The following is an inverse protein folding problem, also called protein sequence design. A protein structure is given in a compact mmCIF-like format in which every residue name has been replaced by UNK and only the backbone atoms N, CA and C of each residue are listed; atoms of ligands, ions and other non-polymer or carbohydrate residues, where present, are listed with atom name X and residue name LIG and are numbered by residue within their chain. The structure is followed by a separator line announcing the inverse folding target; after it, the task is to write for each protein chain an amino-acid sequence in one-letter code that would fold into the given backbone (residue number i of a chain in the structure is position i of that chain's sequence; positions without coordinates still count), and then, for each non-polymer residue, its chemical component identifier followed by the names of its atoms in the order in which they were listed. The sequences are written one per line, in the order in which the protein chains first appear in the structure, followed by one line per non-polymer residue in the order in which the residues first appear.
data_IF_911420470681
#
_entry.id   IF_911420470681
#
_cell.length_a   1.000
_cell.length_b   1.000
_cell.length_c   1.000
_cell.angle_alpha   90.00
_cell.angle_beta   90.00
_cell.angle_gamma   90.00
#
_symmetry.space_group_name_H-M   'P 1'
#
loop_
_entity.id
_entity.type
_entity.pdbx_description
1 polymer ?
#
# COMPACT_ATOMS: atom_id res chain seq x y z
N UNK A 1 -26.43 24.59 2.06
CA UNK A 1 -25.46 24.54 0.49
C UNK A 1 -24.17 24.30 1.48
N UNK A 2 -24.07 22.92 1.30
CA UNK A 2 -23.00 22.15 1.45
C UNK A 2 -21.36 22.90 0.81
N UNK A 3 -20.37 23.50 1.62
CA UNK A 3 -19.05 23.58 1.14
C UNK A 3 -18.50 22.66 0.31
N UNK A 4 -18.45 22.88 -0.89
CA UNK A 4 -17.62 21.45 -1.41
C UNK A 4 -16.65 21.58 -1.06
N UNK A 5 -16.01 22.82 -1.37
CA UNK A 5 -14.16 22.97 -1.34
C UNK A 5 -13.59 22.66 0.58
N UNK A 6 -14.70 23.26 1.21
CA UNK A 6 -14.67 22.49 3.00
C UNK A 6 -14.53 21.25 3.09
N UNK A 7 -15.35 20.75 2.35
CA UNK A 7 -15.76 19.10 2.56
C UNK A 7 -14.84 18.39 1.96
N UNK A 8 -14.03 18.65 0.72
CA UNK A 8 -13.09 18.07 -0.02
C UNK A 8 -11.93 18.27 1.19
N UNK A 9 -11.27 19.45 1.29
CA UNK A 9 -10.50 19.88 2.40
C UNK A 9 -10.47 18.52 3.46
N UNK A 10 -11.58 18.46 4.52
CA UNK A 10 -11.86 17.40 5.42
C UNK A 10 -11.36 15.95 4.90
N UNK A 11 -12.00 15.91 3.53
CA UNK A 11 -11.73 14.37 3.04
C UNK A 11 -10.66 13.97 2.59
N UNK A 12 -10.11 14.76 2.43
CA UNK A 12 -8.24 14.99 1.85
C UNK A 12 -7.43 14.52 3.24
N UNK A 13 -7.77 15.64 3.93
CA UNK A 13 -7.09 15.75 5.43
C UNK A 13 -7.51 14.03 5.69
N UNK A 14 -8.63 13.26 6.00
CA UNK A 14 -8.87 12.25 6.90
C UNK A 14 -7.92 11.20 5.76
N UNK A 15 -8.11 11.21 4.53
CA UNK A 15 -7.29 10.01 3.00
C UNK A 15 -5.61 10.35 3.67
N UNK A 16 -5.05 11.35 3.90
CA UNK A 16 -3.70 11.62 4.57
C UNK A 16 -3.46 11.07 5.50
N UNK A 17 -4.42 11.01 6.61
CA UNK A 17 -3.87 10.21 8.06
C UNK A 17 -4.54 8.64 8.08
N UNK A 18 -4.96 8.58 7.04
CA UNK A 18 -5.24 6.92 6.75
C UNK A 18 -3.91 6.59 5.57
N UNK A 19 -3.40 7.50 5.09
CA UNK A 19 -2.57 6.65 4.04
C UNK A 19 -1.28 7.15 5.03
N UNK A 20 -1.08 7.71 6.12
CA UNK A 20 0.12 8.00 6.57
C UNK A 20 -0.27 6.48 7.48
N UNK A 21 -0.95 5.97 8.07
CA UNK A 21 -0.76 4.75 8.76
C UNK A 21 -0.69 3.43 7.74
N UNK A 22 -1.36 3.44 6.94
CA UNK A 22 -0.94 2.70 5.32
C UNK A 22 0.62 3.09 5.37
N UNK A 23 1.24 3.72 5.01
CA UNK A 23 2.64 3.91 4.98
C UNK A 23 3.80 3.36 5.82
N UNK A 24 3.22 3.56 7.11
CA UNK A 24 3.95 2.72 8.41
C UNK A 24 3.81 1.74 8.20
N UNK A 25 3.09 0.60 7.75
CA UNK A 25 2.50 -0.66 8.40
C UNK A 25 3.81 -1.30 8.02
N UNK A 26 4.82 -1.47 6.69
CA UNK A 26 5.82 -1.83 6.37
C UNK A 26 6.92 -1.86 7.49
N UNK A 27 6.90 -0.65 8.67
CA UNK A 27 8.09 -0.73 9.64
C UNK A 27 8.28 -1.66 10.57
N UNK A 28 7.24 -2.22 10.73
CA UNK A 28 7.56 -3.93 11.82
C UNK A 28 7.94 -4.91 10.93
N UNK A 29 8.07 -5.14 9.76
CA UNK A 29 9.06 -6.28 8.23
C UNK A 29 10.16 -5.57 8.69
N UNK A 30 10.40 -3.83 8.65
CA UNK A 30 11.83 -3.32 8.46
C UNK A 30 12.01 -3.40 9.74
N UNK A 31 12.26 -3.41 10.48
CA UNK A 31 12.55 -3.79 11.95
C UNK A 31 13.02 -4.88 12.22
N UNK A 32 12.48 -6.07 11.67
CA UNK A 32 12.59 -7.47 12.10
C UNK A 32 14.36 -8.12 10.68
N UNK A 33 14.27 -6.74 9.88
CA UNK A 33 15.01 -6.99 9.03
C UNK A 33 16.76 -6.55 9.83
N UNK A 34 16.86 -5.26 10.16
CA UNK A 34 17.21 -4.61 10.64
C UNK A 34 17.62 -5.62 12.14
N UNK A 35 16.86 -5.65 12.36
CA UNK A 35 17.41 -7.06 13.86
C UNK A 35 18.21 -8.46 13.55
N UNK A 36 18.12 -8.91 11.95
CA UNK A 36 18.03 -10.21 11.88
C UNK A 36 17.28 -11.09 11.82
N UNK A 37 15.95 -10.94 12.41
CA UNK A 37 15.14 -11.76 12.49
C UNK A 37 14.51 -11.95 11.35
N UNK A 38 14.51 -11.49 10.31
CA UNK A 38 14.39 -12.19 8.68
C UNK A 38 14.90 -11.55 7.54
N UNK A 39 14.63 -12.01 6.76
CA UNK A 39 15.69 -12.17 5.21
C UNK A 39 15.67 -10.62 4.95
N UNK A 40 16.24 -9.72 3.87
CA UNK A 40 15.42 -8.79 3.08
C UNK A 40 14.83 -9.37 2.39
N UNK A 41 15.92 -10.33 1.43
CA UNK A 41 15.35 -10.71 0.47
C UNK A 41 13.72 -11.77 0.32
N UNK A 42 13.40 -11.73 1.67
CA UNK A 42 11.47 -11.95 1.83
C UNK A 42 11.01 -10.71 1.64
N UNK A 43 11.28 -9.71 1.45
CA UNK A 43 10.61 -8.55 1.09
C UNK A 43 10.83 -8.07 -0.44
N UNK A 44 9.40 -8.19 -1.61
CA UNK A 44 9.34 -8.08 -2.89
C UNK A 44 10.65 -6.21 -3.34
N UNK A 45 11.10 -6.68 -3.99
CA UNK A 45 12.00 -5.34 -4.81
C UNK A 45 10.84 -4.81 -5.32
N UNK A 46 10.06 -5.29 -6.14
CA UNK A 46 8.92 -4.77 -7.02
C UNK A 46 8.34 -3.56 -6.01
N UNK A 47 7.69 -4.37 -5.04
CA UNK A 47 7.21 -3.13 -3.93
C UNK A 47 7.89 -1.82 -3.85
N UNK A 48 9.36 -1.89 -3.10
CA UNK A 48 10.36 -1.10 -3.06
C UNK A 48 10.38 0.24 -4.04
N UNK A 49 10.26 -0.25 -5.25
CA UNK A 49 9.97 0.67 -6.68
C UNK A 49 8.30 0.94 -6.99
N UNK A 50 7.94 0.35 -6.18
CA UNK A 50 6.30 0.87 -6.23
C UNK A 50 6.00 2.14 -5.69
N UNK A 51 6.84 2.04 -3.91
CA UNK A 51 6.96 2.82 -3.58
C UNK A 51 6.86 4.21 -3.55
N UNK A 52 8.08 4.02 -4.37
CA UNK A 52 9.19 5.53 -4.39
C UNK A 52 8.42 6.28 -5.85
N UNK A 53 7.90 5.01 -6.83
CA UNK A 53 7.83 6.08 -8.34
C UNK A 53 5.98 6.20 -8.40
N UNK A 54 5.07 5.83 -7.39
CA UNK A 54 3.42 5.62 -7.25
C UNK A 54 3.26 7.48 -6.47
N UNK A 55 4.39 7.64 -5.32
CA UNK A 55 3.85 8.90 -4.49
C UNK A 55 4.57 10.09 -5.47
N UNK A 56 5.73 9.74 -6.26
CA UNK A 56 6.37 11.15 -7.10
C UNK A 56 5.90 10.93 -8.15
N UNK A 57 5.07 10.56 -8.81
CA UNK A 57 4.21 10.87 -9.94
C UNK A 57 2.52 11.93 -9.29
N UNK A 58 1.99 11.21 -8.09
CA UNK A 58 1.36 11.72 -7.41
C UNK A 58 1.71 13.33 -6.85
N UNK A 59 2.82 13.12 -6.70
CA UNK A 59 3.56 14.54 -6.13
C UNK A 59 3.88 15.70 -7.00
N UNK A 60 3.92 15.19 -8.17
CA UNK A 60 3.82 15.98 -9.59
C UNK A 60 2.47 16.37 -10.07
N UNK A 61 2.07 15.51 -10.16
CA UNK A 61 0.89 15.89 -10.44
C UNK A 61 -0.16 16.64 -9.77
N UNK A 62 -0.03 16.76 -8.43
CA UNK A 62 -0.74 17.58 -7.38
C UNK A 62 -0.43 18.90 -7.36
N UNK A 63 1.08 19.34 -7.19
CA UNK A 63 1.86 20.27 -7.38
C UNK A 63 1.73 21.13 -8.64
N UNK A 64 1.40 20.32 -10.10
CA UNK A 64 0.74 20.90 -11.13
C UNK A 64 -0.92 21.41 -11.02
N UNK A 65 -1.52 20.94 -10.61
CA UNK A 65 -2.64 21.30 -9.81
C UNK A 65 -2.89 22.29 -9.04
N UNK A 66 -1.92 22.63 -7.93
CA UNK A 66 -2.05 23.58 -7.14
C UNK A 66 -2.68 23.37 -5.95
N UNK A 67 -2.86 21.75 -5.75
CA UNK A 67 -3.79 21.17 -4.28
C UNK A 67 -2.72 19.92 -3.13
N UNK A 68 -2.48 21.44 -2.50
CA UNK A 68 -1.45 21.15 -1.31
C UNK A 68 -1.85 19.89 -0.45
N UNK A 69 -2.48 19.97 0.05
CA UNK A 69 -3.02 18.51 0.62
C UNK A 69 -2.67 17.23 0.29
N UNK A 70 -3.13 16.77 -0.98
CA UNK A 70 -2.80 15.77 -1.33
C UNK A 70 -1.78 15.37 -1.65
N UNK A 71 -0.66 17.04 -1.86
CA UNK A 71 0.44 16.87 -2.71
C UNK A 71 1.41 16.58 -1.01
N UNK A 72 1.30 17.32 0.14
CA UNK A 72 1.97 16.66 1.24
C UNK A 72 1.64 15.45 1.55
N UNK A 73 0.54 14.59 1.49
CA UNK A 73 0.14 13.24 1.41
C UNK A 73 1.43 12.71 0.74
N UNK A 74 1.37 12.74 -0.74
CA UNK A 74 2.07 12.23 -2.04
C UNK A 74 3.99 12.52 -1.29
N UNK A 75 4.22 13.55 -0.87
CA UNK A 75 5.45 14.11 -0.12
C UNK A 75 5.88 12.75 0.71
N UNK A 76 5.23 12.53 1.65
CA UNK A 76 5.17 11.91 3.16
C UNK A 76 5.53 10.65 2.28
N UNK A 77 4.43 9.95 1.37
CA UNK A 77 4.39 8.47 1.01
C UNK A 77 5.90 8.26 0.41
N UNK A 78 6.68 9.30 -0.15
CA UNK A 78 7.19 9.36 -1.29
C UNK A 78 8.76 9.22 -0.33
N UNK A 79 9.10 10.27 0.60
CA UNK A 79 10.02 9.82 1.78
C UNK A 79 10.05 8.63 2.66
N UNK A 80 9.04 8.47 2.91
CA UNK A 80 8.58 6.76 3.69
C UNK A 80 9.25 5.72 2.38
N UNK A 81 9.40 5.96 1.39
CA UNK A 81 9.40 4.68 0.37
C UNK A 81 11.01 5.57 0.05
N UNK A 82 11.67 6.01 0.11
CA UNK A 82 13.36 6.61 0.18
C UNK A 82 13.62 5.54 1.24
N UNK A 83 12.73 6.18 2.46
CA UNK A 83 13.58 5.38 3.54
C UNK A 83 13.95 3.85 3.36
N UNK A 84 12.40 3.63 2.85
CA UNK A 84 12.23 1.67 3.32
C UNK A 84 13.54 1.19 1.98
N UNK A 85 13.83 2.04 1.05
CA UNK A 85 14.41 1.45 -0.21
C UNK A 85 15.56 1.67 0.38
N UNK A 86 16.05 2.70 0.94
CA UNK A 86 17.34 2.79 1.44
C UNK A 86 18.22 1.68 2.74
N UNK A 87 16.94 1.24 3.30
CA UNK A 87 16.93 0.18 4.59
C UNK A 87 17.62 -0.62 3.49
N UNK A 88 16.40 -1.41 2.64
CA UNK A 88 16.33 -2.48 1.91
C UNK A 88 17.85 -2.60 1.11
N UNK A 89 18.26 -1.19 0.16
CA UNK A 89 19.80 -1.64 -0.21
C UNK A 89 20.73 -1.79 0.33
N UNK A 90 20.86 -0.98 1.50
CA UNK A 90 21.71 -1.43 3.02
C UNK A 90 22.38 -3.07 3.40
N UNK A 91 21.49 -3.67 3.37
CA UNK A 91 21.05 -4.82 4.18
C UNK A 91 21.06 -5.89 2.77
N UNK A 92 20.69 -5.54 1.24
CA UNK A 92 20.51 -6.04 -0.15
C UNK A 92 22.04 -6.37 -0.44
N UNK A 93 22.86 -5.33 -0.10
CA UNK A 93 24.29 -5.33 -1.17
C UNK A 93 24.84 -5.97 0.13
N UNK A 94 24.49 -6.71 1.60
CA UNK A 94 25.42 -7.56 2.31
C UNK A 94 26.19 -6.54 3.32
N UNK A 95 25.64 -5.21 3.42
CA UNK A 95 25.42 -4.04 4.53
C UNK A 95 27.07 -3.23 3.99
N UNK A 96 27.77 -3.51 2.24
CA UNK A 96 28.82 -2.82 1.85
C UNK A 96 28.60 -1.48 1.47
N UNK A 97 29.21 -0.62 2.87
CA UNK A 97 29.06 0.48 1.98
C UNK A 97 29.10 1.53 1.03
N UNK A 98 30.30 1.02 0.23
CA UNK A 98 30.47 1.73 -1.18
C UNK A 98 29.31 1.23 -1.97
N UNK A 99 29.20 0.26 -2.35
CA UNK A 99 27.71 -0.45 -2.73
C UNK A 99 26.62 0.30 -2.51
N UNK A 100 26.77 0.00 -1.63
CA UNK A 100 25.03 1.17 -0.95
C UNK A 100 25.12 2.62 -1.70
N UNK A 101 26.08 2.92 -1.22
CA UNK A 101 26.45 4.78 -1.45
C UNK A 101 26.59 5.01 -3.13
N UNK A 102 27.03 4.09 -3.63
CA UNK A 102 26.86 4.66 -5.25
C UNK A 102 25.21 3.76 -6.08
N UNK A 103 24.66 3.23 -5.33
CA UNK A 103 22.91 2.53 -5.76
C UNK A 103 22.54 4.01 -4.87
N UNK A 104 22.66 4.42 -4.38
CA UNK A 104 22.01 5.23 -3.74
C UNK A 104 22.10 6.45 -4.64
N UNK A 105 23.24 6.97 -4.62
CA UNK A 105 24.01 8.15 -5.70
C UNK A 105 23.15 8.03 -7.26
N UNK A 106 23.17 6.42 -7.55
CA UNK A 106 22.13 6.48 -9.01
C UNK A 106 20.92 6.60 -8.84
N UNK A 107 20.19 6.07 -8.08
CA UNK A 107 18.68 6.34 -7.16
C UNK A 107 18.77 7.55 -7.14
N UNK A 108 19.17 8.54 -6.59
CA UNK A 108 18.92 10.18 -6.50
C UNK A 108 18.93 10.34 -8.23
N UNK A 109 19.83 10.23 -8.73
CA UNK A 109 20.18 10.85 -10.01
C UNK A 109 19.13 10.75 -11.28
N UNK A 110 18.37 9.11 -11.10
CA UNK A 110 17.93 8.63 -11.59
C UNK A 110 16.09 9.64 -11.61
N UNK A 111 16.15 9.62 -10.31
CA UNK A 111 15.08 10.00 -9.60
C UNK A 111 14.78 11.38 -10.19
N UNK A 112 15.62 12.31 -9.99
CA UNK A 112 15.94 13.92 -10.03
C UNK A 112 15.83 14.26 -11.45
N UNK A 113 16.69 13.50 -12.31
CA UNK A 113 16.30 13.36 -13.87
C UNK A 113 14.59 13.20 -14.52
N UNK A 114 14.48 11.73 -14.17
CA UNK A 114 12.84 11.74 -14.08
C UNK A 114 11.53 12.71 -13.71
N UNK A 115 11.91 13.42 -12.68
CA UNK A 115 11.26 14.31 -11.82
C UNK A 115 11.54 15.65 -12.55
N UNK A 116 12.67 16.21 -12.90
CA UNK A 116 13.04 17.32 -13.67
C UNK A 116 11.83 16.92 -15.48
N UNK A 117 12.07 15.62 -15.73
CA UNK A 117 11.48 15.28 -16.95
C UNK A 117 10.07 15.57 -16.62
N UNK A 118 9.72 14.97 -15.90
CA UNK A 118 7.86 15.39 -16.08
C UNK A 118 7.85 16.94 -15.29
N UNK A 119 8.44 17.76 -14.91
CA UNK A 119 7.99 18.57 -14.33
C UNK A 119 8.20 19.70 -15.46
N UNK A 120 8.99 19.56 -16.60
CA UNK A 120 9.57 20.65 -17.72
C UNK A 120 9.47 20.19 -19.14
N UNK A 121 9.20 18.61 -19.09
CA UNK A 121 9.40 18.57 -20.85
C UNK A 121 8.13 18.02 -21.38
N UNK A 122 7.28 17.62 -20.31
CA UNK A 122 5.72 17.05 -20.38
C UNK A 122 5.02 18.41 -20.14
N UNK A 123 4.28 18.88 -21.42
CA UNK A 123 3.82 19.86 -21.38
C UNK A 123 2.41 20.14 -20.51
N UNK A 124 1.26 19.08 -20.43
CA UNK A 124 -0.14 18.79 -19.91
C UNK A 124 0.35 18.18 -19.13
N UNK A 125 -0.43 18.61 -17.66
CA UNK A 125 -0.84 17.65 -16.68
C UNK A 125 -1.58 16.62 -16.69
N UNK A 126 -2.02 16.38 -17.48
CA UNK A 126 -3.31 15.68 -17.91
C UNK A 126 -1.91 14.15 -18.24
N UNK A 127 -0.82 14.37 -19.28
CA UNK A 127 -0.15 13.29 -19.41
C UNK A 127 0.40 12.39 -17.78
N UNK A 128 0.89 13.33 -17.24
CA UNK A 128 0.81 12.88 -15.36
C UNK A 128 0.06 12.67 -15.03
N UNK A 129 -1.46 13.45 -15.08
CA UNK A 129 -2.18 12.17 -14.36
C UNK A 129 -2.60 10.93 -15.11
N UNK A 130 -2.38 11.16 -15.98
CA UNK A 130 -2.53 9.29 -16.89
C UNK A 130 -1.45 8.52 -16.03
N UNK A 131 -0.31 8.78 -16.12
CA UNK A 131 0.63 7.63 -15.14
C UNK A 131 0.63 7.78 -14.47
N UNK A 132 0.19 9.07 -13.73
CA UNK A 132 -0.15 8.59 -11.94
C UNK A 132 -1.59 7.62 -12.03
N UNK A 133 -2.39 7.81 -12.63
CA UNK A 133 -3.37 6.63 -12.44
C UNK A 133 -3.11 5.13 -12.82
N UNK A 134 -2.09 5.25 -13.85
CA UNK A 134 -1.62 3.82 -14.22
C UNK A 134 -0.81 3.27 -13.39
N UNK A 135 0.28 4.09 -12.22
CA UNK A 135 0.99 3.61 -11.33
C UNK A 135 0.37 3.39 -10.19
N UNK A 136 -1.24 3.86 -9.57
CA UNK A 136 -1.83 3.77 -9.01
C UNK A 136 -2.87 2.30 -8.79
N UNK A 137 -3.24 2.05 -9.97
CA UNK A 137 -3.95 0.96 -10.54
C UNK A 137 -3.17 -0.43 -10.48
N UNK A 138 -1.61 -0.49 -10.43
CA UNK A 138 -0.30 -1.58 -10.48
C UNK A 138 -0.33 -1.22 -9.18
N UNK A 139 -0.05 -0.41 -8.36
CA UNK A 139 0.03 -0.49 -6.53
C UNK A 139 -1.36 -1.06 -5.60
N UNK A 140 -2.71 -0.97 -6.50
CA UNK A 140 -4.10 -1.31 -6.14
C UNK A 140 -4.20 -2.98 -6.54
N UNK A 141 -3.26 -3.08 -7.30
CA UNK A 141 -3.31 -4.96 -8.02
C UNK A 141 -2.37 -5.59 -7.20
N UNK A 142 -1.20 -5.29 -6.34
CA UNK A 142 -0.17 -5.93 -4.99
C UNK A 142 -1.50 -6.45 -4.01
N UNK A 143 -2.43 -6.06 -3.25
CA UNK A 143 -3.11 -6.92 -2.44
C UNK A 143 -3.47 -7.83 -2.97
N UNK A 144 -4.36 -7.64 -4.03
CA UNK A 144 -5.02 -8.92 -5.02
C UNK A 144 -4.24 -10.21 -4.93
N UNK A 145 -3.00 -10.56 -4.98
CA UNK A 145 -2.12 -11.40 -4.72
C UNK A 145 -2.06 -12.04 -3.13
N UNK A 146 -2.71 -11.29 -2.84
CA UNK A 146 -2.66 -11.89 -0.83
C UNK A 146 -3.87 -13.17 -1.03
N UNK A 147 -4.87 -12.77 -2.16
CA UNK A 147 -6.22 -13.06 -2.21
C UNK A 147 -6.02 -14.73 -3.13
N UNK A 148 -5.28 -14.65 -4.30
CA UNK A 148 -4.69 -15.98 -4.67
C UNK A 148 -4.04 -16.53 -3.51
N UNK A 149 -3.12 -16.23 -2.79
CA UNK A 149 -2.66 -17.34 -1.91
C UNK A 149 -3.27 -17.78 -0.77
N UNK A 150 -4.48 -17.01 -0.46
CA UNK A 150 -5.01 -17.71 0.56
C UNK A 150 -5.90 -18.65 0.08
N UNK A 151 -6.57 -18.49 -1.33
CA UNK A 151 -7.13 -19.68 -1.72
C UNK A 151 -6.46 -21.05 -1.69
N UNK A 152 -4.93 -20.65 -2.25
CA UNK A 152 -4.09 -21.81 -2.38
C UNK A 152 -3.46 -22.41 -1.61
N UNK A 153 -3.39 -21.94 -0.30
CA UNK A 153 -2.91 -22.78 0.79
C UNK A 153 -3.57 -22.77 2.39
N UNK A 154 -5.28 -21.75 1.98
CA UNK A 154 -6.31 -22.01 3.11
C UNK A 154 -5.80 -21.41 4.30
N UNK A 155 -5.16 -20.58 4.37
CA UNK A 155 -4.07 -19.78 5.87
C UNK A 155 -4.82 -18.30 5.29
N UNK A 156 -6.00 -17.78 5.91
CA UNK A 156 -6.22 -16.48 5.98
C UNK A 156 -5.36 -15.88 7.21
N UNK A 157 -4.14 -15.71 7.64
CA UNK A 157 -3.02 -15.36 8.51
C UNK A 157 -1.75 -14.27 7.20
N UNK A 158 -2.09 -14.99 6.17
CA UNK A 158 -1.60 -14.63 4.99
C UNK A 158 -2.21 -12.98 4.43
N UNK A 159 -3.57 -12.80 4.79
CA UNK A 159 -3.42 -11.58 4.11
C UNK A 159 -3.80 -10.62 5.89
N UNK A 160 -3.18 -9.64 5.48
CA UNK A 160 -2.32 -8.36 6.81
C UNK A 160 -3.94 -7.40 6.71
N UNK A 161 -4.85 -7.99 7.71
CA UNK A 161 -5.99 -7.54 8.04
C UNK A 161 -6.16 -6.19 8.33
N UNK A 162 -5.24 -5.63 8.92
CA UNK A 162 -4.98 -4.00 9.39
C UNK A 162 -4.38 -3.22 8.11
N UNK A 163 -3.83 -3.86 7.54
CA UNK A 163 -3.20 -3.02 5.95
C UNK A 163 -4.57 -3.00 4.60
N UNK A 164 -5.01 -4.23 4.61
CA UNK A 164 -6.24 -3.86 4.22
C UNK A 164 -7.66 -2.48 4.44
N UNK A 165 -7.70 -3.36 5.83
CA UNK A 165 -9.21 -1.98 6.59
C UNK A 165 -8.32 -0.60 6.71
N UNK A 166 -7.07 -0.12 6.76
CA UNK A 166 -6.33 1.01 6.60
C UNK A 166 -6.58 1.66 4.80
N UNK A 167 -5.90 0.87 3.89
CA UNK A 167 -6.17 1.36 2.76
C UNK A 167 -7.21 0.92 2.27
N UNK A 168 -7.91 0.24 2.64
CA UNK A 168 -9.92 0.83 2.32
C UNK A 168 -10.26 2.34 2.90
N UNK A 169 -10.10 2.67 4.04
CA UNK A 169 -10.38 3.26 4.30
C UNK A 169 -9.64 4.43 3.71
N UNK A 170 -8.65 4.86 3.03
CA UNK A 170 -7.59 5.56 2.57
C UNK A 170 -8.07 5.71 1.07
N UNK A 171 -8.25 4.37 0.30
CA UNK A 171 -8.81 4.58 -1.19
C UNK A 171 -10.17 5.18 -0.99
N UNK A 172 -10.93 4.97 0.18
CA UNK A 172 -12.55 5.53 0.36
C UNK A 172 -12.31 7.19 0.38
N UNK A 173 -11.30 7.41 1.32
CA UNK A 173 -11.34 9.06 1.14
C UNK A 173 -10.81 9.54 -0.01
N UNK A 174 -10.31 8.98 -0.64
CA UNK A 174 -9.52 9.96 -1.67
C UNK A 174 -10.21 9.32 -3.23
N UNK A 175 -10.86 8.25 -2.99
CA UNK A 175 -12.18 8.59 -4.23
C UNK A 175 -13.27 9.31 -4.14
N UNK A 176 -13.79 9.90 -2.80
CA UNK A 176 -14.68 10.75 -2.54
C UNK A 176 -13.53 12.09 -2.98
N UNK A 177 -12.76 12.34 -2.40
CA UNK A 177 -12.20 13.62 -2.77
C UNK A 177 -12.15 13.58 -4.71
N UNK A 178 -11.80 12.54 -5.03
CA UNK A 178 -11.88 12.07 -5.93
C UNK A 178 -12.96 12.86 -7.40
N UNK A 179 -14.06 12.43 -6.50
CA UNK A 179 -15.71 12.70 -7.03
C UNK A 179 -15.61 14.03 -6.82
N UNK A 180 -15.75 14.78 -5.93
CA UNK A 180 -15.47 16.11 -5.39
C UNK A 180 -15.26 17.12 -6.01
N UNK A 181 -13.82 16.98 -6.53
CA UNK A 181 -13.20 17.22 -7.86
C UNK A 181 -13.43 17.01 -9.32
N UNK A 182 -13.99 15.99 -9.56
CA UNK A 182 -14.61 15.43 -10.45
C UNK A 182 -12.85 15.35 -11.59
N UNK A 183 -11.71 14.17 -10.78
CA UNK A 183 -10.97 14.05 -11.35
C UNK A 183 -10.81 12.39 -11.58
N UNK A 184 -10.97 12.19 -12.85
CA UNK A 184 -11.20 10.77 -13.34
C UNK A 184 -9.96 10.33 -13.05
N UNK A 185 -8.68 10.93 -12.71
CA UNK A 185 -7.24 10.22 -12.45
C UNK A 185 -7.10 9.69 -11.25
N UNK A 186 -7.86 10.26 -10.32
CA UNK A 186 -7.88 10.13 -8.71
C UNK A 186 -9.09 8.87 -8.71
N UNK A 187 -10.22 9.01 -8.92
CA UNK A 187 -11.39 7.81 -8.64
C UNK A 187 -10.80 6.90 -9.19
N UNK A 188 -10.13 6.49 -11.13
CA UNK A 188 -10.41 5.26 -11.12
C UNK A 188 -9.60 4.57 -9.97
N UNK A 189 -7.98 4.74 -10.05
CA UNK A 189 -7.47 3.83 -8.70
C UNK A 189 -7.89 4.01 -7.52
N UNK A 190 -8.44 4.69 -7.15
CA UNK A 190 -9.12 4.20 -5.87
C UNK A 190 -10.44 3.56 -5.62
N UNK A 191 -11.20 3.60 -6.64
CA UNK A 191 -12.19 2.50 -6.71
C UNK A 191 -11.89 1.71 -6.86
N UNK A 192 -10.66 1.26 -7.62
CA UNK A 192 -10.06 -0.45 -8.15
C UNK A 192 -9.48 -0.71 -6.51
N UNK A 193 -8.71 0.17 -5.93
CA UNK A 193 -8.34 -0.22 -4.97
C UNK A 193 -9.27 -0.52 -3.22
N UNK A 194 -10.26 0.42 -3.42
CA UNK A 194 -11.63 0.05 -2.47
C UNK A 194 -12.31 -1.10 -2.76
N UNK A 195 -12.15 -1.63 -3.46
CA UNK A 195 -13.04 -2.88 -4.27
C UNK A 195 -11.90 -4.19 -3.63
N UNK A 196 -10.65 -4.24 -3.90
CA UNK A 196 -9.90 -4.72 -4.14
C UNK A 196 -9.63 -5.06 -2.09
N UNK A 197 -9.49 -4.03 -1.04
CA UNK A 197 -9.55 -3.84 -0.26
C UNK A 197 -10.65 -4.64 0.51
N UNK A 198 -12.21 -4.63 0.20
CA UNK A 198 -13.47 -5.03 0.31
C UNK A 198 -13.04 -6.66 -0.06
N UNK A 199 -13.08 -7.10 -1.13
CA UNK A 199 -12.62 -8.70 -1.47
C UNK A 199 -11.79 -9.03 -0.11
N UNK A 200 -10.43 -8.66 0.25
CA UNK A 200 -8.98 -8.90 1.31
C UNK A 200 -9.79 -8.81 2.42
N UNK A 201 -10.63 -8.01 2.37
CA UNK A 201 -11.58 -8.46 4.50
C UNK A 201 -12.37 -9.28 4.13
N UNK A 202 -13.31 -9.38 3.28
CA UNK A 202 -14.28 -10.45 3.05
C UNK A 202 -13.81 -11.82 2.99
N UNK A 203 -13.03 -12.23 2.35
CA UNK A 203 -12.26 -13.41 2.04
C UNK A 203 -11.18 -13.82 3.16
N UNK A 204 -10.69 -12.79 3.93
CA UNK A 204 -10.27 -12.74 5.53
C UNK A 204 -11.15 -13.13 6.64
N UNK A 205 -12.21 -13.00 6.36
CA UNK A 205 -13.82 -13.20 7.89
C UNK A 205 -13.84 -14.62 6.91
N UNK A 206 -14.36 -14.83 5.81
CA UNK A 206 -14.46 -16.26 5.49
C UNK A 206 -13.55 -17.29 5.79
N UNK A 207 -12.63 -17.04 5.30
CA UNK A 207 -11.61 -18.36 6.31
C UNK A 207 -11.09 -18.69 7.31
N UNK A 208 -11.86 -17.28 8.38
CA UNK A 208 -11.63 -17.37 9.79
C UNK A 208 -12.85 -17.96 10.57
N UNK A 209 -13.75 -17.61 9.74
CA UNK A 209 -15.09 -17.92 10.53
C UNK A 209 -15.10 -19.86 10.12
N UNK A 210 -14.79 -20.28 8.69
CA UNK A 210 -14.77 -21.67 8.18
C UNK A 210 -13.75 -22.22 8.97
N UNK A 211 -12.74 -21.90 9.51
CA UNK A 211 -11.44 -22.80 10.57
C UNK A 211 -11.79 -23.08 11.70
N UNK A 212 -12.30 -21.76 12.49
CA UNK A 212 -12.83 -21.39 13.57
C UNK A 212 -13.85 -23.00 13.73
N UNK A 213 -14.91 -22.97 13.29
CA UNK A 213 -16.22 -23.71 12.97
C UNK A 213 -15.88 -25.09 12.97
N UNK A 214 -14.84 -25.88 11.60
CA UNK A 214 -13.86 -26.81 12.09
C UNK A 214 -13.46 -27.39 13.41
N UNK A 215 -12.41 -26.29 13.59
CA UNK A 215 -11.70 -26.79 15.17
C UNK A 215 -12.77 -27.10 15.95
N UNK A 216 -13.82 -25.67 16.14
CA UNK A 216 -15.34 -26.80 17.24
C UNK A 216 -15.57 -27.54 16.88
N UNK A 217 -15.94 -28.21 15.53
CA UNK A 217 -16.65 -29.90 15.49
C UNK A 217 -15.80 -30.68 15.84
N UNK A 218 -14.09 -30.48 15.58
CA UNK A 218 -13.29 -31.43 15.56
C UNK A 218 -12.35 -31.74 17.09
N UNK A 219 -13.01 -30.52 18.28
CA UNK A 219 -12.55 -30.48 19.48
C UNK A 219 -14.42 -30.89 20.10
N UNK A 220 -15.27 -30.74 19.82
CA UNK A 220 -16.29 -32.05 20.33
C UNK A 220 -16.32 -33.36 20.14
N UNK A 221 -15.91 -34.01 18.32
CA UNK A 221 -15.62 -35.42 17.64
C UNK A 221 -14.84 -35.86 19.25
N UNK A 222 -13.78 -35.72 19.28
CA UNK A 222 -12.87 -35.84 20.24
C UNK A 222 -13.32 -35.74 21.96
N UNK A 223 -13.82 -35.25 21.99
CA UNK A 223 -14.65 -35.10 23.28
C UNK A 223 -15.72 -36.13 23.51
N UNK A 224 -16.15 -36.60 22.51
CA UNK A 224 -17.63 -37.97 22.22
C UNK A 224 -16.65 -39.12 22.44
N UNK A 225 -15.43 -38.98 22.12
CA UNK A 225 -14.94 -39.97 21.69
C UNK A 225 -14.07 -40.74 22.86
N UNK A 226 -13.59 -39.63 23.48
CA UNK A 226 -12.78 -39.42 24.95
C UNK A 226 -14.04 -40.35 26.07
N UNK A 227 -15.29 -39.72 26.05
CA UNK A 227 -16.33 -40.38 26.76
C UNK A 227 -17.00 -41.70 26.84
N UNK A 228 -16.80 -42.18 25.34
CA UNK A 228 -17.30 -43.77 24.75
C UNK A 228 -16.08 -44.79 25.75
N UNK A 229 -14.61 -44.02 25.76
CA UNK A 229 -13.89 -45.06 26.14
C UNK A 229 -13.65 -45.10 27.87
N UNK A 230 -14.58 -44.57 28.59
CA UNK A 230 -14.78 -44.58 29.99
C UNK A 230 -15.87 -45.11 30.27
N UNK A 231 -16.34 -46.18 29.89
CA UNK A 231 -17.77 -47.21 29.71
C UNK A 231 -17.64 -48.42 29.27
#
# INVERSE_FOLDING_TARGET
MVDIDLLAKWVSLAGTCMGIGLGLTPIIPFINIIKGKEDVRTFPESLIFINIFCPHLWCTYWIRQAVFIPFFSAIFGLVLGLVFATIYLYFYLHKSTLKWLLSQVAQYTIFASFHYALLYIVPKYQYIGFTAMVSGIITSMTPAQNVVVVFKKGDYKLIPIWTCIFGGLCAGCWLVFGILLKDVYNIIPNALSLLIQICNVTIYFYFYTTRNKRKEVKEEEEKLQDGDDEH
#
